data_IF_657777788379
#
_entry.id   IF_657777788379
#
_cell.length_a   1.000
_cell.length_b   1.000
_cell.length_c   1.000
_cell.angle_alpha   90.00
_cell.angle_beta   90.00
_cell.angle_gamma   90.00
#
_symmetry.space_group_name_H-M   'P 1'
#
loop_
_entity.id
_entity.type
_entity.pdbx_description
1 polymer ?
#
# COMPACT_ATOMS: atom_id res chain seq x y z
N UNK A 1 -15.97 -13.25 8.06
CA UNK A 1 -15.01 -14.08 7.87
C UNK A 1 -13.96 -13.84 7.55
N UNK A 2 -12.71 -14.06 7.68
CA UNK A 2 -11.50 -13.00 8.26
C UNK A 2 -10.29 -14.03 7.15
N UNK A 3 -10.31 -13.14 6.29
CA UNK A 3 -9.38 -13.59 5.26
C UNK A 3 -7.95 -13.69 5.67
N UNK A 4 -7.20 -14.60 5.48
CA UNK A 4 -6.04 -15.01 5.58
C UNK A 4 -5.34 -15.34 4.02
N UNK A 5 -3.68 -14.34 4.34
CA UNK A 5 -2.52 -14.51 3.44
C UNK A 5 -1.63 -15.29 4.13
N UNK A 6 -0.76 -16.13 3.18
CA UNK A 6 0.44 -16.62 3.47
C UNK A 6 1.31 -15.75 2.68
N UNK A 7 1.86 -14.98 2.94
CA UNK A 7 3.23 -14.24 2.27
C UNK A 7 4.39 -14.71 2.79
N UNK A 8 5.59 -14.53 2.38
CA UNK A 8 6.75 -15.29 2.17
C UNK A 8 7.94 -14.17 1.73
N UNK A 9 8.60 -13.49 1.96
CA UNK A 9 9.96 -12.90 1.85
C UNK A 9 10.87 -13.06 1.57
N UNK A 10 10.98 -13.52 -0.06
CA UNK A 10 12.44 -13.96 -0.42
C UNK A 10 13.40 -13.35 -1.45
N UNK A 11 14.47 -13.16 -0.58
CA UNK A 11 15.44 -11.82 -0.40
C UNK A 11 16.91 -12.22 -0.67
N UNK A 12 17.19 -13.52 0.17
CA UNK A 12 18.30 -14.08 0.91
C UNK A 12 18.84 -14.61 -0.60
N UNK A 13 19.77 -13.36 -1.82
CA UNK A 13 20.75 -14.04 -2.68
C UNK A 13 22.37 -13.98 -2.03
N UNK A 14 22.45 -14.08 -1.17
CA UNK A 14 23.94 -14.48 -0.48
C UNK A 14 23.77 -16.15 -0.62
N UNK A 15 23.50 -16.51 0.38
CA UNK A 15 23.34 -17.94 1.27
C UNK A 15 22.30 -19.04 0.37
N UNK A 16 23.33 -19.76 -0.74
CA UNK A 16 22.39 -20.83 -1.38
C UNK A 16 21.15 -21.86 -0.96
N UNK A 17 22.02 -22.07 0.56
CA UNK A 17 20.88 -23.06 1.03
C UNK A 17 19.58 -22.28 1.63
N UNK A 18 19.50 -20.92 1.79
CA UNK A 18 18.55 -20.34 1.94
C UNK A 18 17.25 -20.26 1.39
N UNK A 19 17.90 -20.81 -0.08
CA UNK A 19 16.72 -21.18 -1.06
C UNK A 19 15.92 -22.89 -0.94
N UNK A 20 16.20 -23.42 0.43
CA UNK A 20 15.93 -24.53 0.57
C UNK A 20 14.51 -24.15 1.28
N UNK A 21 14.87 -23.94 2.48
CA UNK A 21 13.36 -22.85 2.96
C UNK A 21 12.16 -22.33 2.34
N UNK A 22 12.69 -21.27 1.21
CA UNK A 22 11.61 -21.53 0.31
C UNK A 22 10.71 -22.27 -0.51
N UNK A 23 11.62 -23.79 -1.00
CA UNK A 23 10.98 -24.54 -1.02
C UNK A 23 10.20 -25.33 -0.20
N UNK A 24 10.22 -25.56 0.75
CA UNK A 24 9.74 -25.85 2.40
C UNK A 24 8.61 -25.60 2.27
N UNK A 25 8.50 -24.04 2.21
CA UNK A 25 7.05 -23.40 2.28
C UNK A 25 6.37 -23.84 1.25
N UNK A 26 6.96 -23.69 -0.51
CA UNK A 26 6.69 -24.06 -1.08
C UNK A 26 5.44 -25.16 -1.16
N UNK A 27 6.64 -26.27 -1.06
CA UNK A 27 5.97 -27.66 -1.05
C UNK A 27 5.10 -27.87 0.12
N UNK A 28 4.97 -27.67 1.24
CA UNK A 28 4.18 -27.48 2.53
C UNK A 28 2.51 -27.28 2.13
N UNK A 29 2.77 -25.97 1.26
CA UNK A 29 1.50 -25.34 1.10
C UNK A 29 0.34 -26.07 -0.68
N UNK A 30 1.48 -26.67 -1.16
CA UNK A 30 0.50 -27.53 -2.53
C UNK A 30 0.38 -28.40 -2.17
N UNK A 31 0.94 -29.45 -0.90
CA UNK A 31 0.65 -30.50 0.03
C UNK A 31 -0.86 -30.47 0.28
N UNK A 32 -0.71 -29.29 1.12
CA UNK A 32 -2.21 -28.86 1.87
C UNK A 32 -3.53 -28.23 0.90
N UNK A 33 -2.99 -28.03 -0.38
CA UNK A 33 -3.47 -27.39 -1.55
C UNK A 33 -3.82 -26.15 -1.37
N UNK A 34 -3.24 -25.04 -0.92
CA UNK A 34 -3.27 -23.77 -0.26
C UNK A 34 -2.01 -22.80 -1.74
N UNK A 35 -2.51 -22.16 -2.13
CA UNK A 35 -1.84 -20.97 -2.73
C UNK A 35 -0.96 -20.01 -1.88
N UNK A 36 0.23 -19.75 -1.85
CA UNK A 36 1.31 -18.96 -0.92
C UNK A 36 1.35 -17.58 -2.05
N UNK A 37 1.56 -16.67 -1.25
CA UNK A 37 1.89 -15.61 -1.91
C UNK A 37 3.61 -15.43 -1.42
N UNK A 38 4.61 -15.03 -2.93
CA UNK A 38 6.03 -14.79 -2.74
C UNK A 38 6.27 -13.86 -3.37
N UNK A 39 6.87 -13.13 -2.17
CA UNK A 39 7.67 -11.36 -2.70
C UNK A 39 8.88 -11.80 -3.15
N UNK A 40 8.86 -11.62 -4.13
CA UNK A 40 11.07 -11.85 -4.62
C UNK A 40 11.46 -11.24 -5.52
N UNK A 41 12.39 -10.88 -4.67
CA UNK A 41 14.22 -9.63 -5.10
C UNK A 41 14.26 -10.22 -6.28
N UNK A 42 14.51 -9.28 -7.33
CA UNK A 42 15.07 -9.90 -8.48
C UNK A 42 16.21 -10.03 -8.50
N UNK A 43 17.22 -9.89 -7.85
CA UNK A 43 18.75 -10.21 -7.36
C UNK A 43 18.55 -11.61 -7.21
N UNK A 44 17.49 -12.00 -6.25
CA UNK A 44 17.47 -13.84 -5.47
C UNK A 44 16.79 -14.35 -7.12
N UNK A 45 16.22 -14.12 -7.85
CA UNK A 45 15.57 -14.70 -9.46
C UNK A 45 16.77 -14.84 -9.91
N UNK A 46 17.76 -14.18 -10.01
CA UNK A 46 18.90 -14.20 -10.83
C UNK A 46 19.69 -14.95 -10.24
N UNK A 47 19.97 -15.30 -8.94
CA UNK A 47 20.57 -16.12 -8.38
C UNK A 47 20.36 -17.48 -8.55
N UNK A 48 18.91 -17.67 -8.36
CA UNK A 48 18.21 -19.20 -8.44
C UNK A 48 18.72 -19.49 -9.89
N UNK A 49 18.61 -19.19 -10.93
CA UNK A 49 18.93 -19.30 -12.11
C UNK A 49 20.88 -19.96 -12.16
N UNK A 50 21.46 -19.11 -11.05
CA UNK A 50 23.06 -18.95 -11.34
C UNK A 50 23.55 -20.15 -10.54
N UNK A 51 22.67 -20.16 -9.44
CA UNK A 51 22.83 -22.10 -8.16
C UNK A 51 22.09 -23.03 -9.20
N UNK A 52 21.43 -22.69 -10.11
CA UNK A 52 20.50 -23.92 -10.59
C UNK A 52 19.22 -24.35 -9.95
N UNK A 53 18.80 -23.71 -9.08
CA UNK A 53 17.71 -23.65 -8.46
C UNK A 53 16.40 -24.31 -9.00
N UNK A 54 16.82 -24.77 -10.22
CA UNK A 54 15.18 -24.93 -10.71
C UNK A 54 13.92 -25.92 -10.24
N UNK A 55 14.15 -26.60 -9.49
CA UNK A 55 13.22 -27.02 -8.22
C UNK A 55 12.77 -26.14 -7.06
N UNK A 56 12.92 -24.75 -6.83
CA UNK A 56 12.91 -23.86 -6.52
C UNK A 56 11.64 -23.06 -7.55
N UNK A 57 12.38 -22.67 -8.37
CA UNK A 57 11.54 -21.78 -9.46
C UNK A 57 10.16 -22.82 -9.87
N UNK A 58 10.38 -24.08 -10.07
CA UNK A 58 8.67 -25.20 -10.43
C UNK A 58 8.15 -24.81 -9.31
N UNK A 59 8.57 -25.15 -8.25
CA UNK A 59 8.23 -25.24 -6.69
C UNK A 59 7.18 -23.75 -6.74
N UNK A 60 7.61 -22.50 -6.99
CA UNK A 60 7.21 -21.29 -6.80
C UNK A 60 6.04 -21.21 -8.15
N UNK A 61 6.27 -21.85 -9.37
CA UNK A 61 5.24 -21.46 -10.52
C UNK A 61 3.53 -21.90 -9.94
N UNK A 62 3.56 -22.96 -8.84
CA UNK A 62 2.12 -23.00 -8.27
C UNK A 62 1.68 -21.92 -7.18
N UNK A 63 2.19 -20.99 -6.88
CA UNK A 63 1.72 -20.43 -6.04
C UNK A 63 1.87 -18.35 -6.69
N UNK A 64 1.34 -17.11 -6.15
CA UNK A 64 1.78 -16.17 -6.24
C UNK A 64 3.18 -15.51 -6.42
N UNK A 65 3.43 -15.02 -7.32
CA UNK A 65 4.70 -14.04 -7.22
C UNK A 65 4.84 -12.60 -7.37
N UNK A 66 4.87 -12.19 -6.03
CA UNK A 66 5.15 -10.65 -5.93
C UNK A 66 6.35 -9.98 -6.02
N UNK A 67 6.30 -8.85 -6.43
CA UNK A 67 7.56 -7.81 -6.00
C UNK A 67 8.09 -7.54 -4.60
N UNK A 68 9.28 -7.28 -5.13
CA UNK A 68 9.94 -7.51 -3.53
C UNK A 68 11.16 -6.10 -3.92
N UNK A 69 11.04 -5.21 -4.70
CA UNK A 69 12.50 -4.41 -5.37
C UNK A 69 13.35 -5.38 -5.92
N UNK A 70 14.15 -4.69 -6.49
CA UNK A 70 15.12 -5.26 -7.50
C UNK A 70 16.43 -5.54 -6.46
N UNK A 71 16.69 -5.16 -5.91
CA UNK A 71 17.98 -5.28 -4.81
C UNK A 71 17.88 -5.35 -3.37
N UNK A 72 16.50 -5.36 -2.51
CA UNK A 72 16.03 -5.56 -0.90
C UNK A 72 16.65 -4.36 -0.09
N UNK A 73 17.64 -4.47 0.37
CA UNK A 73 17.75 -3.42 1.35
C UNK A 73 19.32 -2.98 0.81
N UNK A 74 19.74 -3.49 -0.47
CA UNK A 74 20.95 -2.97 -0.85
C UNK A 74 21.08 -1.73 -1.58
N UNK A 75 21.48 -0.23 -1.31
CA UNK A 75 21.58 0.82 -1.45
C UNK A 75 21.93 1.31 -3.33
N UNK A 76 20.88 1.90 -4.13
CA UNK A 76 20.12 2.53 -2.76
C UNK A 76 19.06 1.88 -3.35
N UNK A 77 17.89 1.60 -2.15
CA UNK A 77 16.69 1.66 -1.47
C UNK A 77 15.64 2.68 -2.05
N UNK A 78 14.24 2.14 -2.45
CA UNK A 78 13.24 3.07 -2.69
C UNK A 78 13.15 4.06 -2.51
N UNK A 79 13.41 3.98 -1.12
CA UNK A 79 13.05 5.74 -0.27
C UNK A 79 13.97 6.87 -0.80
N UNK A 80 15.48 6.08 -1.00
CA UNK A 80 16.70 7.07 -1.54
C UNK A 80 16.52 7.44 -2.79
N UNK A 81 15.85 6.52 -4.10
CA UNK A 81 15.84 6.75 -5.39
C UNK A 81 14.55 7.61 -5.48
N UNK A 82 13.89 7.60 -4.86
CA UNK A 82 12.30 8.06 -5.06
C UNK A 82 12.59 9.77 -3.66
N UNK A 83 13.52 9.67 -3.61
CA UNK A 83 13.88 11.05 -2.72
C UNK A 83 14.40 12.32 -3.52
N UNK A 84 13.50 12.44 -4.48
CA UNK A 84 13.83 13.92 -5.78
C UNK A 84 12.50 14.74 -4.89
N UNK A 85 13.27 15.66 -5.54
CA UNK A 85 11.50 16.93 -5.42
C UNK A 85 10.97 17.23 -6.65
N UNK A 86 11.45 16.85 -7.45
CA UNK A 86 10.98 17.02 -9.12
C UNK A 86 9.97 15.48 -8.79
N UNK A 87 8.73 15.48 -8.90
CA UNK A 87 7.78 14.35 -9.09
C UNK A 87 8.22 13.22 -10.12
N UNK A 88 8.02 14.17 -11.45
CA UNK A 88 8.29 13.55 -12.57
C UNK A 88 9.81 12.74 -12.82
N UNK A 89 11.09 13.38 -11.83
CA UNK A 89 12.25 12.84 -12.59
C UNK A 89 12.20 12.02 -11.40
N UNK A 90 11.80 11.90 -10.10
CA UNK A 90 11.29 10.82 -8.76
C UNK A 90 10.77 9.07 -9.43
N UNK A 91 10.07 9.85 -10.48
CA UNK A 91 8.91 8.71 -11.25
C UNK A 91 9.35 8.06 -11.55
N UNK A 92 10.15 8.64 -12.55
CA UNK A 92 11.15 7.86 -13.94
C UNK A 92 12.40 7.13 -13.08
N UNK A 93 13.31 7.85 -12.59
CA UNK A 93 14.38 6.34 -11.44
C UNK A 93 13.31 5.64 -10.72
N UNK A 94 12.56 6.05 -10.30
CA UNK A 94 11.71 4.66 -9.56
C UNK A 94 11.09 3.70 -11.05
N UNK A 95 10.44 4.55 -11.88
CA UNK A 95 9.79 3.14 -13.25
C UNK A 95 11.12 2.38 -13.69
N UNK A 96 12.98 2.95 -13.47
CA UNK A 96 13.53 2.49 -14.01
C UNK A 96 14.28 1.43 -13.19
N UNK A 97 14.13 1.68 -12.21
CA UNK A 97 14.71 0.17 -10.93
C UNK A 97 13.64 -0.31 -10.85
N UNK A 98 12.50 -0.32 -10.72
CA UNK A 98 11.39 -1.27 -10.36
C UNK A 98 10.96 -1.87 -11.99
N UNK A 99 11.53 -1.50 -13.37
CA UNK A 99 11.21 -1.99 -14.31
C UNK A 99 12.10 -3.21 -14.19
N UNK A 100 13.36 -2.87 -14.27
CA UNK A 100 14.12 -4.01 -14.09
C UNK A 100 13.78 -5.39 -13.35
N UNK A 101 13.30 -5.09 -12.05
CA UNK A 101 13.03 -5.97 -11.33
C UNK A 101 11.89 -6.79 -12.11
N UNK A 102 10.65 -6.03 -12.42
CA UNK A 102 9.65 -6.93 -12.87
C UNK A 102 10.36 -7.66 -14.17
N UNK A 103 10.76 -7.23 -15.11
CA UNK A 103 11.83 -8.60 -16.60
C UNK A 103 12.28 -9.16 -15.59
N UNK A 104 13.43 -9.35 -14.78
CA UNK A 104 13.93 -10.56 -14.34
C UNK A 104 12.58 -11.52 -13.91
N UNK A 105 11.73 -11.52 -13.20
CA UNK A 105 10.52 -11.68 -12.82
C UNK A 105 9.47 -12.49 -13.42
N UNK A 106 9.44 -11.98 -14.52
CA UNK A 106 8.94 -12.37 -16.08
C UNK A 106 9.56 -13.16 -16.59
N UNK A 107 11.37 -13.06 -16.49
CA UNK A 107 12.02 -13.99 -17.27
C UNK A 107 12.00 -15.49 -16.80
N UNK A 108 11.67 -15.33 -15.48
CA UNK A 108 11.98 -16.24 -14.02
C UNK A 108 11.00 -17.10 -13.96
N UNK A 109 10.31 -16.69 -13.93
CA UNK A 109 9.01 -17.30 -13.52
C UNK A 109 7.66 -17.40 -14.63
N UNK A 110 7.89 -17.02 -15.90
CA UNK A 110 7.08 -17.03 -16.72
C UNK A 110 5.76 -16.12 -16.32
N UNK A 111 5.84 -14.93 -15.83
CA UNK A 111 4.60 -14.32 -15.76
C UNK A 111 4.54 -12.90 -16.33
N UNK A 112 3.08 -12.40 -16.35
CA UNK A 112 3.02 -11.36 -17.27
C UNK A 112 2.57 -10.33 -16.46
N UNK A 113 2.01 -10.78 -15.18
CA UNK A 113 1.38 -9.73 -14.06
C UNK A 113 2.04 -10.00 -12.51
N UNK A 114 2.17 -9.24 -11.99
CA UNK A 114 1.92 -9.55 -10.51
C UNK A 114 1.19 -8.72 -9.65
N UNK A 115 0.25 -9.64 -8.72
CA UNK A 115 -1.06 -8.85 -8.13
C UNK A 115 -0.52 -7.94 -6.83
N UNK A 116 0.80 -7.81 -6.66
CA UNK A 116 1.05 -6.91 -5.08
C UNK A 116 2.73 -6.85 -5.77
N UNK A 117 3.20 -5.53 -4.66
CA UNK A 117 4.44 -5.06 -4.50
C UNK A 117 4.58 -5.22 -3.14
N UNK A 118 5.56 -5.59 -2.71
CA UNK A 118 6.00 -5.99 -1.28
C UNK A 118 6.89 -5.32 -0.95
N UNK A 119 7.41 -3.97 -0.60
CA UNK A 119 8.65 -3.22 -0.93
C UNK A 119 9.34 -3.20 0.80
N UNK A 120 10.80 -3.89 0.73
CA UNK A 120 11.59 -4.35 1.46
C UNK A 120 11.42 -3.41 2.86
N UNK A 121 11.87 -3.76 3.91
CA UNK A 121 11.89 -2.83 5.33
C UNK A 121 10.98 -2.00 5.56
N UNK A 122 9.77 -1.89 4.97
CA UNK A 122 8.56 -0.95 5.23
C UNK A 122 9.22 0.35 4.09
N UNK A 123 10.27 0.01 3.67
CA UNK A 123 10.53 1.50 2.62
C UNK A 123 9.43 1.60 1.38
N UNK A 124 9.01 2.92 1.64
CA UNK A 124 8.21 3.60 1.20
C UNK A 124 7.99 5.39 0.74
N UNK A 125 7.28 5.62 -0.38
CA UNK A 125 7.15 6.74 -0.98
C UNK A 125 5.64 7.08 -1.83
N UNK A 126 5.06 8.16 -1.32
CA UNK A 126 4.02 8.55 -2.31
C UNK A 126 4.30 8.20 -3.99
N UNK A 127 5.61 8.10 -4.44
CA UNK A 127 6.17 8.22 -6.05
C UNK A 127 6.08 6.66 -5.32
N UNK A 128 6.51 5.56 -4.66
CA UNK A 128 6.52 4.12 -5.01
C UNK A 128 5.05 4.10 -5.24
N UNK A 129 3.90 4.05 -4.35
CA UNK A 129 2.41 3.87 -4.64
C UNK A 129 2.40 3.91 -6.01
N UNK A 130 2.02 5.33 -6.16
CA UNK A 130 1.98 6.37 -7.80
C UNK A 130 2.27 4.92 -8.97
N UNK A 131 3.88 4.91 -8.70
CA UNK A 131 4.76 3.78 -9.77
C UNK A 131 3.82 2.55 -9.75
N UNK A 132 3.82 1.83 -8.45
CA UNK A 132 3.27 0.54 -8.85
C UNK A 132 1.92 0.43 -9.40
N UNK A 133 1.01 1.24 -9.01
CA UNK A 133 -0.25 1.72 -9.58
C UNK A 133 -0.05 1.96 -11.00
N UNK A 134 0.67 2.53 -11.30
CA UNK A 134 1.02 2.74 -13.38
C UNK A 134 1.47 1.69 -14.10
N UNK A 135 2.19 1.29 -12.81
CA UNK A 135 2.70 -0.35 -13.49
C UNK A 135 1.95 -1.37 -13.82
N UNK A 136 0.31 -1.19 -13.43
CA UNK A 136 -0.63 -2.20 -13.27
C UNK A 136 -0.63 -3.25 -12.24
N UNK A 137 -0.08 -2.68 -10.83
CA UNK A 137 -0.15 -3.46 -9.58
C UNK A 137 -1.01 -2.94 -8.49
N UNK A 138 -1.67 -3.57 -8.26
CA UNK A 138 -3.24 -3.25 -7.44
C UNK A 138 -2.88 -3.43 -5.93
N UNK A 139 -1.90 -3.90 -5.30
CA UNK A 139 -1.69 -3.93 -4.26
C UNK A 139 -0.35 -3.43 -3.83
N UNK A 140 -0.55 -3.26 -2.44
CA UNK A 140 0.71 -2.77 -1.64
C UNK A 140 0.67 -3.33 -0.46
N UNK A 141 1.52 -4.09 -0.32
CA UNK A 141 1.76 -4.64 1.16
C UNK A 141 2.84 -4.27 1.78
N UNK A 142 2.16 -3.30 2.85
CA UNK A 142 3.56 -2.56 3.78
C UNK A 142 2.96 -2.00 4.84
N UNK A 143 4.03 -1.34 5.82
CA UNK A 143 2.98 -0.68 6.62
C UNK A 143 2.47 0.80 6.65
N UNK A 144 2.40 0.94 5.27
CA UNK A 144 2.21 2.65 5.27
C UNK A 144 1.33 3.43 5.61
N UNK A 145 -0.27 2.36 5.27
CA UNK A 145 -1.85 2.86 6.05
C UNK A 145 -2.09 1.49 6.66
N UNK A 146 -2.38 1.62 8.00
CA UNK A 146 -3.34 1.09 8.68
C UNK A 146 -4.77 0.84 9.25
N UNK A 147 -5.29 0.15 8.79
CA UNK A 147 -6.24 0.18 9.50
C UNK A 147 -6.40 -0.42 10.98
N UNK A 148 -6.01 -0.42 11.80
CA UNK A 148 -6.01 -0.68 13.28
C UNK A 148 -6.71 -2.06 13.78
N UNK A 149 -8.25 -1.31 13.30
CA UNK A 149 -9.16 -2.00 14.16
C UNK A 149 -9.62 -3.46 13.62
N UNK A 150 -9.84 -3.62 12.40
CA UNK A 150 -9.85 -4.53 11.76
C UNK A 150 -8.64 -5.35 10.15
N UNK A 151 -7.56 -4.27 10.24
CA UNK A 151 -6.92 -4.97 9.01
C UNK A 151 -7.28 -4.72 8.04
N UNK A 152 -8.30 -3.99 7.15
CA UNK A 152 -8.58 -3.53 6.09
C UNK A 152 -7.95 -3.35 4.99
N UNK A 153 -7.91 -3.10 3.91
CA UNK A 153 -7.08 -2.53 3.10
C UNK A 153 -7.10 -1.25 3.05
N UNK A 154 -6.64 -0.19 2.75
CA UNK A 154 -7.23 1.36 2.09
C UNK A 154 -6.41 1.92 1.05
N UNK A 155 -7.00 1.85 0.27
CA UNK A 155 -6.88 2.80 -1.28
C UNK A 155 -5.74 3.43 -0.90
N UNK A 156 -4.83 4.23 -1.73
CA UNK A 156 -3.78 5.20 -1.60
C UNK A 156 -3.83 5.40 -3.04
N UNK A 157 -2.75 6.70 -3.25
CA UNK A 157 -2.62 6.78 -4.87
C UNK A 157 -2.88 5.78 -5.79
N UNK A 158 -3.98 5.59 -5.69
CA UNK A 158 -4.75 4.35 -6.34
C UNK A 158 -4.30 2.92 -6.41
N UNK A 159 -3.54 2.77 -5.95
CA UNK A 159 -3.41 1.14 -4.96
C UNK A 159 -4.02 0.88 -3.48
N UNK A 160 -4.15 -0.44 -3.34
CA UNK A 160 -4.99 -0.89 -2.08
C UNK A 160 -3.79 -1.17 -1.54
N UNK A 161 -3.38 -0.71 -0.19
CA UNK A 161 -2.53 -0.97 0.96
C UNK A 161 -2.88 -1.88 2.13
N UNK A 162 -2.00 -3.17 2.12
CA UNK A 162 -2.33 -3.74 3.28
C UNK A 162 -0.89 -3.45 4.27
N UNK A 163 -1.66 -4.49 6.04
CA UNK A 163 -0.30 -4.38 6.41
C UNK A 163 0.55 -5.72 6.75
N UNK A 164 1.33 -5.96 7.63
CA UNK A 164 2.13 -7.46 8.13
C UNK A 164 1.42 -7.71 9.36
N UNK A 165 1.16 -8.59 9.70
CA UNK A 165 -0.09 -9.02 10.77
C UNK A 165 1.41 -9.86 12.09
N UNK A 166 1.67 -11.15 11.11
CA UNK A 166 1.83 -12.30 12.16
C UNK A 166 3.35 -12.71 11.35
N UNK A 167 4.69 -12.42 12.01
CA UNK A 167 5.85 -12.94 11.80
C UNK A 167 6.14 -14.81 12.01
N UNK A 168 5.70 -15.38 10.97
CA UNK A 168 5.44 -16.70 11.61
C UNK A 168 6.94 -17.86 12.21
N UNK A 169 7.89 -16.84 11.31
CA UNK A 169 9.72 -17.79 11.56
C UNK A 169 9.72 -17.44 13.37
N UNK A 170 9.16 -15.98 14.14
CA UNK A 170 9.67 -15.62 14.94
C UNK A 170 8.90 -16.35 15.95
N UNK A 171 7.27 -15.98 15.46
CA UNK A 171 6.30 -17.07 16.35
C UNK A 171 6.65 -18.33 16.81
N UNK A 172 6.66 -19.21 15.40
CA UNK A 172 6.77 -20.78 15.54
C UNK A 172 8.06 -20.80 16.62
N UNK A 173 9.04 -20.03 16.79
CA UNK A 173 10.15 -20.41 17.71
C UNK A 173 9.62 -20.52 19.03
N UNK A 174 8.81 -19.15 19.59
CA UNK A 174 8.23 -19.29 20.68
C UNK A 174 6.87 -19.93 21.21
N UNK A 175 5.83 -20.07 20.39
CA UNK A 175 4.95 -20.46 20.68
C UNK A 175 4.38 -21.94 20.38
N UNK A 176 3.90 -22.69 21.23
CA UNK A 176 3.47 -23.97 20.63
C UNK A 176 2.13 -24.20 20.36
N UNK A 177 1.31 -24.64 19.90
CA UNK A 177 0.07 -24.65 18.91
C UNK A 177 -1.00 -24.45 19.71
N UNK A 178 -1.07 -25.03 21.21
CA UNK A 178 -1.58 -23.90 22.14
C UNK A 178 -1.92 -22.85 22.16
N UNK A 179 -0.85 -21.59 21.94
CA UNK A 179 -0.68 -20.58 22.07
C UNK A 179 -1.05 -20.13 20.45
N UNK A 180 -0.67 -20.74 19.74
CA UNK A 180 -0.88 -20.73 18.08
C UNK A 180 -2.44 -20.35 17.71
N UNK A 181 -3.47 -21.41 18.76
CA UNK A 181 -4.86 -21.60 18.26
C UNK A 181 -5.42 -20.32 19.07
N UNK A 182 -4.83 -20.04 20.30
CA UNK A 182 -5.74 -19.41 20.73
C UNK A 182 -5.49 -17.97 20.23
N UNK A 183 -4.39 -17.73 19.76
CA UNK A 183 -4.26 -16.15 19.03
C UNK A 183 -5.02 -16.32 17.78
N UNK A 184 -4.98 -17.41 17.07
CA UNK A 184 -6.07 -17.20 15.70
C UNK A 184 -8.04 -17.33 15.87
N UNK A 185 -8.25 -17.86 17.47
CA UNK A 185 -9.34 -18.21 18.49
C UNK A 185 -9.76 -16.16 18.05
N UNK A 186 -8.84 -15.60 18.19
CA UNK A 186 -9.36 -14.06 18.62
C UNK A 186 -9.04 -13.37 17.22
N UNK A 187 -7.62 -13.39 16.65
CA UNK A 187 -8.18 -13.37 15.15
C UNK A 187 -9.44 -13.39 14.23
N UNK A 188 -9.75 -14.37 14.60
CA UNK A 188 -10.78 -14.74 13.97
C UNK A 188 -12.50 -14.22 14.08
N UNK A 189 -12.03 -13.58 15.54
CA UNK A 189 -13.20 -12.58 16.16
C UNK A 189 -12.92 -11.08 15.80
N UNK A 190 -11.77 -10.56 15.50
CA UNK A 190 -11.85 -8.95 15.41
C UNK A 190 -10.60 -8.40 14.32
N UNK A 191 -10.51 -9.66 13.82
CA UNK A 191 -9.90 -8.84 12.43
C UNK A 191 -10.66 -9.33 10.98
N UNK A 192 -10.83 -8.84 9.75
CA UNK A 192 -11.55 -8.74 8.04
C UNK A 192 -10.02 -9.53 7.33
N UNK A 193 -8.90 -9.24 7.80
CA UNK A 193 -7.98 -9.23 6.82
C UNK A 193 -6.75 -9.94 8.43
N UNK A 194 -5.92 -11.07 7.75
CA UNK A 194 -4.56 -11.14 8.56
C UNK A 194 -3.54 -11.59 7.80
N UNK A 195 -2.25 -11.03 7.81
CA UNK A 195 -0.99 -11.38 6.50
C UNK A 195 -0.26 -12.06 7.58
N UNK A 196 -0.06 -13.56 7.58
CA UNK A 196 0.63 -14.49 8.08
C UNK A 196 2.03 -14.21 7.12
N UNK A 197 3.26 -13.75 7.64
CA UNK A 197 4.56 -13.50 6.56
C UNK A 197 5.70 -14.59 7.37
N UNK A 198 6.29 -14.60 6.68
CA UNK A 198 7.82 -15.11 6.85
C UNK A 198 8.98 -14.55 5.96
N UNK A 199 10.14 -14.49 6.93
CA UNK A 199 11.51 -14.30 5.96
C UNK A 199 11.80 -15.65 6.79
N UNK A 200 12.05 -16.89 4.87
CA UNK A 200 12.51 -18.00 4.86
C UNK A 200 13.95 -18.61 4.72
N UNK A 201 14.54 -17.50 4.37
CA UNK A 201 16.00 -16.86 5.24
C UNK A 201 16.54 -16.93 6.83
N UNK A 202 15.64 -16.42 7.54
CA UNK A 202 15.86 -16.44 8.99
C UNK A 202 15.19 -17.37 9.39
N UNK A 203 14.45 -18.84 8.90
CA UNK A 203 14.25 -20.05 8.82
C UNK A 203 15.69 -20.99 8.74
N UNK A 204 16.00 -20.55 8.05
CA UNK A 204 17.57 -21.41 7.97
C UNK A 204 18.89 -21.01 8.61
N UNK A 205 18.67 -19.34 8.93
CA UNK A 205 19.35 -18.87 9.54
C UNK A 205 19.95 -18.18 10.58
N UNK A 206 20.60 -18.16 11.89
CA UNK A 206 20.27 -16.92 13.12
C UNK A 206 19.99 -15.24 12.57
N UNK A 207 20.35 -14.98 11.57
CA UNK A 207 20.77 -13.40 11.52
C UNK A 207 20.40 -13.23 9.86
N UNK A 208 20.19 -12.21 9.57
CA UNK A 208 19.85 -12.11 8.42
C UNK A 208 20.96 -11.95 7.27
N UNK A 209 20.99 -12.22 6.19
CA UNK A 209 21.92 -11.93 5.38
C UNK A 209 22.61 -10.78 5.27
N UNK A 210 21.75 -9.58 5.15
CA UNK A 210 21.75 -8.05 4.97
C UNK A 210 22.53 -7.19 6.33
N UNK A 211 22.10 -7.83 7.40
CA UNK A 211 22.70 -7.60 8.65
C UNK A 211 23.49 -8.15 8.78
N UNK A 212 23.91 -9.10 8.05
CA UNK A 212 25.70 -9.53 8.77
C UNK A 212 26.60 -9.04 7.77
N UNK A 213 26.35 -8.68 6.68
CA UNK A 213 27.10 -7.72 5.42
C UNK A 213 27.44 -6.66 5.37
N UNK A 214 25.77 -5.56 5.45
CA UNK A 214 26.37 -4.50 5.55
C UNK A 214 25.18 -3.55 6.04
N UNK A 215 24.76 -4.27 7.26
CA UNK A 215 23.91 -3.50 7.97
C UNK A 215 24.61 -1.91 8.34
N UNK A 216 24.12 -0.89 7.38
CA UNK A 216 24.59 0.10 7.74
C UNK A 216 25.61 0.90 6.69
N UNK A 217 26.35 -0.22 5.76
CA UNK A 217 26.87 0.27 4.83
C UNK A 217 27.32 -0.40 3.89
N UNK A 218 27.14 -0.04 2.55
CA UNK A 218 27.35 -0.70 1.29
C UNK A 218 28.42 -0.91 0.94
N UNK A 219 28.52 -2.22 1.86
CA UNK A 219 29.97 -2.66 1.66
C UNK A 219 29.79 -3.70 0.50
N UNK A 220 30.13 -3.84 -0.58
CA UNK A 220 30.70 -4.52 -1.75
C UNK A 220 30.85 -6.55 -1.80
N UNK A 221 29.52 -6.60 -2.75
CA UNK A 221 28.93 -7.80 -3.17
C UNK A 221 30.61 -8.75 -3.09
N UNK A 222 31.51 -8.30 -3.28
CA UNK A 222 33.13 -9.29 -2.94
C UNK A 222 33.46 -9.59 -1.90
N UNK A 223 33.11 -8.47 -0.66
CA UNK A 223 33.42 -8.97 0.76
C UNK A 223 32.18 -9.75 1.39
N UNK A 224 31.22 -10.17 1.05
CA UNK A 224 29.79 -10.79 1.62
C UNK A 224 30.43 -12.11 1.96
N UNK A 225 29.62 -12.51 3.18
CA UNK A 225 29.82 -13.82 4.06
C UNK A 225 28.55 -14.49 4.25
N UNK A 226 28.55 -15.66 4.57
CA UNK A 226 27.62 -16.54 4.57
C UNK A 226 27.04 -16.62 6.27
N UNK A 227 25.87 -16.30 6.33
CA UNK A 227 25.45 -16.28 7.85
C UNK A 227 25.37 -17.59 8.08
N UNK A 228 25.28 -17.29 9.67
CA UNK A 228 25.52 -18.71 10.94
C UNK A 228 24.05 -19.67 10.14
N UNK A 229 23.87 -20.98 10.02
CA UNK A 229 23.26 -21.92 10.14
C UNK A 229 22.26 -22.06 11.33
N UNK A 230 21.15 -22.20 11.32
CA UNK A 230 20.57 -22.62 12.05
C UNK A 230 20.39 -24.32 12.49
N UNK A 231 20.19 -24.68 13.68
CA UNK A 231 20.23 -26.02 14.12
C UNK A 231 18.81 -26.66 13.27
N UNK A 232 19.14 -27.73 13.07
CA UNK A 232 18.21 -28.79 11.98
C UNK A 232 16.89 -28.85 12.94
N UNK A 233 16.75 -29.02 14.48
CA UNK A 233 15.63 -29.38 14.84
C UNK A 233 14.80 -28.18 15.13
N UNK A 234 15.19 -26.98 15.22
CA UNK A 234 14.31 -25.75 15.38
C UNK A 234 13.97 -25.39 14.00
N UNK A 235 14.69 -26.07 12.83
CA UNK A 235 14.31 -25.76 11.11
C UNK A 235 12.92 -26.54 11.22
N UNK A 236 13.08 -27.74 11.29
CA UNK A 236 11.92 -28.95 11.66
C UNK A 236 10.65 -28.43 12.38
N UNK A 237 11.55 -27.94 13.65
CA UNK A 237 10.12 -27.40 14.65
C UNK A 237 9.27 -25.94 13.94
N UNK A 238 9.84 -25.37 13.19
CA UNK A 238 9.26 -24.14 12.41
C UNK A 238 8.33 -24.43 11.35
N UNK A 239 8.68 -25.51 10.89
CA UNK A 239 7.70 -26.10 9.66
C UNK A 239 6.63 -26.81 10.31
N UNK A 240 7.13 -27.63 11.25
CA UNK A 240 5.65 -28.59 11.71
C UNK A 240 4.51 -28.18 12.05
N UNK A 241 5.05 -26.25 13.01
CA UNK A 241 3.89 -25.15 13.14
C UNK A 241 3.87 -24.51 12.23
N UNK A 242 4.45 -24.13 11.09
CA UNK A 242 3.63 -23.94 10.05
C UNK A 242 2.63 -24.85 9.46
N UNK A 243 3.08 -26.36 9.46
CA UNK A 243 2.07 -27.35 8.57
C UNK A 243 0.67 -27.01 9.71
N UNK A 244 0.67 -27.16 10.74
CA UNK A 244 -0.14 -26.82 11.51
C UNK A 244 -0.80 -25.79 11.57
N UNK A 245 -0.29 -24.52 11.50
CA UNK A 245 -1.12 -23.26 10.96
C UNK A 245 -2.16 -23.46 9.90
N UNK A 246 -1.25 -23.73 9.21
CA UNK A 246 -2.55 -24.37 7.54
C UNK A 246 -3.33 -24.79 7.82
N UNK A 247 -3.33 -26.03 8.59
CA UNK A 247 -4.54 -26.82 8.66
C UNK A 247 -5.09 -26.85 9.66
N UNK A 248 -4.91 -25.74 10.41
CA UNK A 248 -5.80 -25.05 11.89
C UNK A 248 -6.75 -24.08 11.23
N UNK A 249 -6.13 -23.37 9.98
CA UNK A 249 -7.26 -22.34 9.70
C UNK A 249 -7.94 -22.68 8.09
N UNK A 250 -7.43 -23.85 7.68
CA UNK A 250 -8.67 -24.52 6.99
C UNK A 250 -9.41 -25.80 7.26
N UNK A 251 -9.36 -25.83 9.01
CA UNK A 251 -10.28 -26.68 9.20
C UNK A 251 -11.21 -25.65 10.23
N UNK A 252 -11.28 -24.45 9.87
CA UNK A 252 -11.55 -23.47 10.92
C UNK A 252 -13.10 -22.60 9.50
N UNK A 253 -13.74 -22.77 9.74
CA UNK A 253 -14.95 -22.00 8.86
C UNK A 253 -15.09 -20.59 8.50
N UNK A 254 -14.44 -19.85 10.20
CA UNK A 254 -14.44 -18.18 10.25
C UNK A 254 -13.29 -17.81 9.48
N UNK A 255 -12.33 -18.79 8.95
CA UNK A 255 -11.38 -18.53 7.90
C UNK A 255 -11.43 -18.64 6.42
N UNK A 256 -10.74 -17.60 5.10
CA UNK A 256 -10.72 -17.96 4.04
C UNK A 256 -9.24 -17.40 3.76
N UNK A 257 -8.62 -18.74 3.59
CA UNK A 257 -7.47 -18.27 2.95
C UNK A 257 -7.62 -17.91 1.09
N UNK A 258 -7.00 -16.40 1.02
CA UNK A 258 -6.97 -16.37 -0.47
C UNK A 258 -5.62 -15.26 -0.61
N UNK A 259 -5.31 -15.34 -1.84
CA UNK A 259 -3.82 -14.13 -2.06
C UNK A 259 -4.23 -13.07 -2.20
N UNK A 260 -2.80 -12.37 -2.58
CA UNK A 260 -2.93 -10.89 -2.94
C UNK A 260 -4.03 -10.69 -4.09
N UNK A 261 -3.58 -11.77 -5.42
CA UNK A 261 -4.54 -11.78 -6.56
C UNK A 261 -6.12 -12.08 -6.30
N UNK A 262 -6.53 -12.83 -5.51
CA UNK A 262 -8.16 -13.19 -5.02
C UNK A 262 -8.17 -11.51 -4.43
N UNK A 263 -7.62 -11.03 -3.23
CA UNK A 263 -7.92 -9.89 -3.05
C UNK A 263 -8.25 -8.75 -4.01
N UNK A 264 -7.27 -8.62 -5.11
CA UNK A 264 -7.47 -7.33 -6.19
C UNK A 264 -8.78 -7.39 -6.79
N UNK A 265 -9.04 -8.69 -7.10
CA UNK A 265 -10.14 -8.79 -7.87
C UNK A 265 -11.24 -8.53 -7.06
N UNK A 266 -11.82 -8.83 -5.95
CA UNK A 266 -12.42 -8.38 -5.21
C UNK A 266 -12.50 -6.77 -5.12
N UNK A 267 -11.26 -6.08 -4.37
CA UNK A 267 -11.27 -5.11 -4.05
C UNK A 267 -11.85 -3.74 -5.43
N UNK A 268 -11.63 -4.81 -6.41
CA UNK A 268 -11.54 -3.67 -7.70
C UNK A 268 -12.76 -4.22 -8.61
N UNK A 269 -13.67 -5.07 -8.09
CA UNK A 269 -14.75 -5.63 -8.60
C UNK A 269 -15.91 -5.23 -9.37
N UNK A 270 -16.52 -3.62 -8.65
CA UNK A 270 -16.89 -2.81 -9.65
C UNK A 270 -16.09 -0.83 -9.91
N UNK A 271 -17.17 -0.86 -10.96
CA UNK A 271 -16.70 0.60 -11.22
C UNK A 271 -17.59 1.51 -10.07
N UNK A 272 -17.14 2.60 -9.63
CA UNK A 272 -17.78 3.84 -9.11
C UNK A 272 -17.98 4.88 -9.91
N UNK A 273 -19.11 5.19 -9.85
CA UNK A 273 -20.07 6.15 -10.56
C UNK A 273 -20.07 7.40 -9.55
N UNK A 274 -19.78 8.42 -9.15
CA UNK A 274 -20.23 9.38 -8.60
C UNK A 274 -21.50 10.37 -9.51
N UNK A 275 -22.65 10.66 -8.70
CA UNK A 275 -24.15 11.33 -9.30
C UNK A 275 -24.31 12.63 -8.74
N UNK A 276 -24.75 13.51 -9.57
CA UNK A 276 -25.47 14.40 -8.60
C UNK A 276 -26.49 14.13 -7.76
N UNK A 277 -26.97 13.05 -7.86
CA UNK A 277 -27.92 12.33 -6.63
C UNK A 277 -27.37 12.47 -5.20
N UNK A 278 -26.34 11.84 -5.64
CA UNK A 278 -25.48 11.57 -4.48
C UNK A 278 -25.03 12.76 -3.35
N UNK A 279 -24.70 14.01 -4.24
CA UNK A 279 -24.36 15.22 -4.12
C UNK A 279 -24.54 15.74 -2.54
N UNK A 280 -26.34 15.84 -1.90
CA UNK A 280 -27.00 16.06 -0.79
C UNK A 280 -26.26 15.28 0.37
N UNK A 281 -25.94 14.09 -0.27
CA UNK A 281 -25.45 12.73 1.03
C UNK A 281 -24.27 13.24 1.36
N UNK A 282 -23.05 13.71 0.22
CA UNK A 282 -22.09 13.53 0.43
C UNK A 282 -21.46 15.02 1.01
N UNK A 283 -22.25 16.27 0.51
CA UNK A 283 -22.31 17.49 1.49
C UNK A 283 -22.20 17.21 2.85
N UNK A 284 -23.50 16.60 2.99
CA UNK A 284 -23.46 16.68 5.12
C UNK A 284 -22.80 15.72 5.74
N UNK A 285 -22.25 15.03 4.71
CA UNK A 285 -21.17 14.06 5.64
C UNK A 285 -19.78 14.49 5.59
N UNK A 286 -19.47 15.48 4.82
CA UNK A 286 -18.23 16.09 4.11
C UNK A 286 -17.76 17.08 5.37
N UNK A 287 -19.50 17.55 5.34
CA UNK A 287 -19.73 19.12 6.84
C UNK A 287 -19.49 18.54 8.34
N UNK A 288 -20.21 17.11 7.98
CA UNK A 288 -19.86 16.78 9.97
C UNK A 288 -18.88 16.00 9.96
N UNK A 289 -18.06 15.56 9.10
CA UNK A 289 -16.72 14.90 9.65
C UNK A 289 -15.92 14.85 7.91
N UNK A 290 -14.87 15.59 7.42
CA UNK A 290 -14.33 15.62 6.83
C UNK A 290 -13.18 14.42 6.64
N UNK A 291 -13.57 13.67 5.81
CA UNK A 291 -13.28 12.51 5.35
C UNK A 291 -13.57 11.62 4.44
N UNK A 292 -12.76 10.81 3.89
CA UNK A 292 -13.50 9.68 2.45
C UNK A 292 -14.96 9.45 2.84
N UNK A 293 -15.56 9.33 1.80
CA UNK A 293 -16.86 8.82 2.16
C UNK A 293 -16.75 7.46 1.60
N UNK A 294 -17.95 6.77 2.34
CA UNK A 294 -17.86 5.28 2.26
C UNK A 294 -19.65 4.76 1.64
N UNK A 295 -20.61 5.60 1.74
CA UNK A 295 -21.88 5.75 1.25
C UNK A 295 -21.98 6.87 0.69
N UNK A 296 -22.81 6.97 -0.90
CA UNK A 296 -23.45 5.69 -1.00
C UNK A 296 -22.48 4.80 -1.55
N UNK A 297 -21.60 5.23 -2.29
CA UNK A 297 -20.35 4.41 -2.39
C UNK A 297 -18.83 4.81 -1.87
N UNK A 298 -17.65 4.18 -2.53
CA UNK A 298 -16.21 4.51 -1.43
C UNK A 298 -15.92 5.39 -2.16
N UNK A 299 -15.90 6.82 -2.01
CA UNK A 299 -15.42 8.18 -2.69
C UNK A 299 -14.09 8.76 -1.69
N UNK A 300 -13.08 8.82 -2.29
CA UNK A 300 -12.28 9.54 -2.23
C UNK A 300 -12.47 11.42 -1.83
N UNK A 301 -11.95 12.06 -1.45
CA UNK A 301 -11.64 13.63 -2.09
C UNK A 301 -11.78 13.86 -3.30
N UNK A 302 -10.40 13.99 -3.76
CA UNK A 302 -10.17 13.63 -5.29
C UNK A 302 -11.35 13.36 -5.79
N UNK A 303 -11.55 12.26 -5.82
CA UNK A 303 -12.85 11.96 -6.32
C UNK A 303 -13.94 12.94 -6.61
N UNK A 304 -14.41 13.26 -5.56
CA UNK A 304 -15.05 14.16 -5.15
C UNK A 304 -15.19 15.53 -6.09
N UNK A 305 -13.92 16.02 -5.70
CA UNK A 305 -13.62 17.42 -6.17
C UNK A 305 -13.70 16.82 -7.63
N UNK A 306 -12.96 16.08 -8.54
CA UNK A 306 -13.00 16.22 -9.70
C UNK A 306 -14.45 15.93 -10.35
N UNK A 307 -15.41 15.38 -9.17
CA UNK A 307 -16.73 15.36 -9.99
C UNK A 307 -17.71 16.47 -10.14
N UNK A 308 -17.30 17.21 -8.47
CA UNK A 308 -18.16 18.72 -8.62
C UNK A 308 -17.61 19.57 -9.80
N UNK A 309 -16.17 19.56 -9.68
CA UNK A 309 -15.48 20.25 -11.11
C UNK A 309 -16.61 20.07 -12.43
N UNK A 310 -16.73 18.23 -12.99
CA UNK A 310 -17.22 17.70 -14.21
C UNK A 310 -18.83 18.28 -13.63
N UNK A 311 -19.47 18.17 -12.99
CA UNK A 311 -20.92 18.73 -12.79
C UNK A 311 -21.13 20.03 -12.78
N UNK A 312 -20.51 20.88 -12.56
CA UNK A 312 -20.51 22.08 -12.33
C UNK A 312 -20.67 22.54 -14.24
N UNK A 313 -19.56 21.70 -15.10
CA UNK A 313 -19.56 21.95 -16.53
C UNK A 313 -20.75 21.28 -16.86
N UNK A 314 -21.81 20.90 -16.22
CA UNK A 314 -22.63 20.44 -16.99
C UNK A 314 -22.90 18.61 -17.40
N UNK A 315 -21.93 18.09 -16.55
CA UNK A 315 -22.14 16.75 -16.93
C UNK A 315 -23.36 15.76 -15.56
N UNK A 316 -23.65 14.61 -15.47
CA UNK A 316 -24.97 14.67 -14.42
C UNK A 316 -24.42 13.12 -13.69
N UNK A 317 -23.21 13.09 -14.32
CA UNK A 317 -22.51 11.62 -13.03
C UNK A 317 -21.16 12.09 -13.66
N UNK A 318 -20.06 11.33 -13.19
CA UNK A 318 -18.35 11.60 -12.87
C UNK A 318 -18.24 10.04 -12.57
N UNK A 319 -17.35 9.41 -13.60
CA UNK A 319 -16.78 8.25 -13.49
C UNK A 319 -15.28 8.17 -12.82
N UNK A 320 -15.40 7.89 -11.54
CA UNK A 320 -13.78 8.05 -10.66
C UNK A 320 -12.90 6.55 -11.39
N UNK A 321 -11.50 7.52 -11.16
CA UNK A 321 -10.55 6.98 -12.27
C UNK A 321 -9.49 6.90 -11.37
N UNK A 322 -8.47 7.69 -12.18
CA UNK A 322 -6.82 7.95 -11.53
C UNK A 322 -7.28 9.52 -11.25
N UNK A 323 -6.11 8.81 -10.07
CA UNK A 323 -6.64 10.50 -8.78
C UNK A 323 -5.42 11.18 -8.30
N UNK A 324 -4.63 11.96 -8.03
CA UNK A 324 -3.64 12.63 -7.15
C UNK A 324 -4.38 13.22 -6.57
N UNK A 325 -3.46 13.66 -4.88
CA UNK A 325 -3.38 14.41 -3.84
C UNK A 325 -2.94 16.01 -4.31
N UNK A 326 -2.06 16.42 -3.58
CA UNK A 326 -1.16 17.67 -3.56
C UNK A 326 0.55 17.13 -3.76
N UNK A 327 1.36 17.99 -4.49
CA UNK A 327 2.67 18.54 -4.53
C UNK A 327 2.93 19.21 -3.39
N UNK A 328 2.19 20.53 -3.13
CA UNK A 328 2.28 21.62 -2.36
C UNK A 328 1.25 21.57 -1.11
N UNK A 329 1.46 22.03 0.08
CA UNK A 329 0.43 22.66 0.68
C UNK A 329 -0.46 23.10 0.36
N UNK A 330 -2.06 22.98 0.75
CA UNK A 330 -2.95 23.69 -0.46
C UNK A 330 -3.31 25.18 0.40
N UNK A 331 -3.73 25.86 0.06
CA UNK A 331 -3.66 27.38 0.30
C UNK A 331 -5.21 27.15 1.05
N UNK A 332 -5.53 28.04 2.06
CA UNK A 332 -6.69 28.18 2.68
C UNK A 332 -7.16 30.03 3.08
N UNK A 333 -8.08 29.93 2.93
CA UNK A 333 -8.91 31.47 3.33
C UNK A 333 -8.36 32.24 4.82
N UNK A 334 -8.32 33.06 5.18
CA UNK A 334 -8.03 33.58 6.16
C UNK A 334 -9.27 34.89 6.38
N UNK A 335 -10.19 35.15 5.64
CA UNK A 335 -11.45 35.45 5.57
C UNK A 335 -12.57 35.17 4.80
N UNK A 336 -13.88 35.70 5.50
CA UNK A 336 -15.51 34.85 4.62
C UNK A 336 -14.81 35.18 2.92
N UNK A 337 -15.28 34.92 2.06
CA UNK A 337 -15.39 34.92 0.81
C UNK A 337 -17.26 34.53 0.41
N UNK A 338 -17.52 35.40 -0.40
CA UNK A 338 -18.96 35.38 -1.21
C UNK A 338 -18.35 35.20 -2.88
N UNK A 339 -18.81 33.84 -3.51
CA UNK A 339 -18.67 33.54 -4.54
C UNK A 339 -20.51 33.17 -5.23
N UNK A 340 -20.74 33.51 -6.59
CA UNK A 340 -21.60 33.35 -7.37
C UNK A 340 -21.52 31.66 -8.31
N UNK A 341 -22.32 30.97 -8.42
CA UNK A 341 -22.74 29.62 -9.18
C UNK A 341 -21.69 30.38 -10.49
N UNK A 342 -22.14 31.45 -11.06
CA UNK A 342 -21.53 32.00 -12.48
C UNK A 342 -20.33 32.24 -12.40
N UNK A 343 -19.47 32.59 -11.11
CA UNK A 343 -17.67 32.74 -10.76
C UNK A 343 -17.61 30.83 -10.59
N UNK A 344 -17.90 30.39 -9.41
CA UNK A 344 -17.94 28.64 -9.65
C UNK A 344 -17.55 27.36 -10.91
N UNK A 345 -18.92 28.43 -12.10
CA UNK A 345 -18.82 27.20 -13.05
C UNK A 345 -17.35 28.00 -13.95
N UNK A 346 -17.24 29.31 -14.10
CA UNK A 346 -16.42 29.90 -14.92
C UNK A 346 -14.64 29.19 -14.40
N UNK A 347 -14.16 29.14 -12.58
CA UNK A 347 -13.52 28.73 -12.22
C UNK A 347 -13.28 27.08 -12.47
N UNK A 348 -14.27 26.12 -12.50
CA UNK A 348 -14.48 24.99 -13.03
C UNK A 348 -13.45 24.26 -14.23
N UNK A 349 -13.98 25.67 -15.37
CA UNK A 349 -13.38 25.38 -16.88
C UNK A 349 -11.67 25.95 -16.77
N UNK A 350 -11.27 26.59 -15.66
CA UNK A 350 -9.62 26.29 -15.33
C UNK A 350 -9.04 25.32 -14.56
N UNK A 351 -9.30 24.71 -14.24
CA UNK A 351 -9.46 23.49 -13.09
C UNK A 351 -8.80 22.39 -14.29
N UNK A 352 -7.71 21.83 -14.30
CA UNK A 352 -7.58 20.29 -15.02
C UNK A 352 -8.60 19.25 -15.01
N UNK A 353 -8.77 18.24 -15.85
CA UNK A 353 -9.38 17.23 -15.64
C UNK A 353 -9.44 16.02 -14.85
N UNK A 354 -7.70 15.96 -15.14
CA UNK A 354 -6.82 15.00 -14.70
C UNK A 354 -5.46 15.94 -14.02
N UNK A 355 -4.69 15.03 -13.53
CA UNK A 355 -3.59 15.34 -12.60
C UNK A 355 -3.33 15.96 -10.95
N UNK A 356 -2.27 16.65 -10.64
CA UNK A 356 -2.17 17.06 -9.21
C UNK A 356 -3.46 17.87 -8.75
N UNK A 357 -3.93 18.22 -7.13
CA UNK A 357 -4.49 18.77 -7.30
C UNK A 357 -3.99 20.32 -7.36
N UNK A 358 -4.88 21.51 -7.42
CA UNK A 358 -4.30 22.55 -7.56
C UNK A 358 -4.37 22.95 -5.90
N UNK A 359 -3.27 23.91 -5.62
CA UNK A 359 -2.90 24.53 -4.73
C UNK A 359 -4.21 25.15 -3.79
N UNK A 360 -4.91 25.95 -4.99
CA UNK A 360 -5.48 27.19 -4.59
C UNK A 360 -6.32 27.73 -6.19
N UNK A 361 -7.42 27.57 -6.43
CA UNK A 361 -8.42 28.06 -7.62
C UNK A 361 -8.78 29.53 -7.41
N UNK A 362 -8.53 30.47 -8.66
CA UNK A 362 -9.03 31.78 -9.08
C UNK A 362 -10.91 31.86 -9.46
N UNK A 363 -11.71 32.72 -8.03
CA UNK A 363 -13.15 32.40 -8.35
C UNK A 363 -13.18 33.95 -8.50
N UNK A 364 -14.09 34.82 -9.54
CA UNK A 364 -14.28 35.88 -9.50
C UNK A 364 -13.27 36.43 -9.69
N UNK A 365 -12.71 37.18 -8.32
CA UNK A 365 -11.76 38.20 -7.95
C UNK A 365 -11.18 37.45 -7.05
N UNK A 366 -11.61 36.44 -6.34
CA UNK A 366 -10.82 36.15 -5.22
C UNK A 366 -9.91 34.57 -5.87
N UNK A 367 -9.08 34.24 -4.56
CA UNK A 367 -8.53 32.99 -4.72
C UNK A 367 -8.94 32.40 -3.32
N UNK A 368 -10.15 30.73 -3.56
CA UNK A 368 -10.01 30.32 -2.90
C UNK A 368 -8.77 28.78 -2.68
N UNK A 369 -8.85 28.51 -1.37
CA UNK A 369 -7.82 26.80 -1.24
C UNK A 369 -8.90 26.11 -1.65
N UNK A 370 -8.15 24.89 -2.06
CA UNK A 370 -9.17 23.53 -2.68
C UNK A 370 -9.95 22.76 -1.93
N UNK A 371 -9.67 23.08 -0.61
CA UNK A 371 -11.22 22.62 0.03
C UNK A 371 -12.47 24.01 0.27
N UNK A 372 -11.99 24.95 0.33
CA UNK A 372 -13.09 25.77 0.20
C UNK A 372 -14.08 25.99 -1.58
N UNK A 373 -13.34 26.16 -1.97
CA UNK A 373 -13.32 25.18 -3.37
C UNK A 373 -14.40 24.50 -3.60
N UNK A 374 -14.07 23.32 -3.19
CA UNK A 374 -14.95 22.18 -2.84
C UNK A 374 -16.06 22.38 -2.31
N UNK A 375 -16.19 23.10 -0.84
CA UNK A 375 -17.29 23.05 -0.10
C UNK A 375 -18.26 24.17 -1.29
N UNK A 376 -17.66 25.37 -1.93
CA UNK A 376 -18.81 26.14 -2.51
C UNK A 376 -19.48 25.75 -3.77
N UNK A 377 -18.52 24.44 -4.70
CA UNK A 377 -18.71 23.53 -5.24
C UNK A 377 -19.98 23.17 -5.19
N UNK A 378 -19.88 22.62 -4.06
CA UNK A 378 -20.74 20.96 -2.99
C UNK A 378 -22.03 21.69 -3.22
N UNK A 379 -22.10 23.18 -2.36
CA UNK A 379 -23.54 24.12 -2.07
C UNK A 379 -23.92 24.63 -3.74
N UNK A 380 -23.67 25.00 -4.33
CA UNK A 380 -24.06 25.03 -5.60
C UNK A 380 -24.24 24.35 -6.46
N UNK A 381 -23.75 23.02 -6.41
CA UNK A 381 -24.48 21.71 -7.36
C UNK A 381 -25.67 21.45 -6.29
N UNK A 382 -25.98 22.01 -4.80
CA UNK A 382 -27.05 21.21 -4.03
C UNK A 382 -28.09 22.43 -3.97
N UNK A 383 -27.94 23.90 -5.19
CA UNK A 383 -28.89 24.47 -5.27
C UNK A 383 -28.56 25.82 -5.20
N UNK A 384 -27.49 26.20 -4.44
CA UNK A 384 -27.22 27.61 -3.60
C UNK A 384 -26.89 28.58 -4.72
N UNK A 385 -27.14 29.69 -5.07
CA UNK A 385 -26.70 30.76 -6.51
C UNK A 385 -26.07 31.50 -5.76
N UNK A 386 -25.54 31.64 -4.34
CA UNK A 386 -24.76 32.63 -3.93
C UNK A 386 -24.50 31.67 -2.96
N UNK A 387 -22.74 31.72 -2.46
CA UNK A 387 -22.09 31.15 -1.16
C UNK A 387 -20.95 31.92 -0.78
N UNK A 388 -21.44 31.91 0.39
CA UNK A 388 -20.28 32.20 1.81
C UNK A 388 -19.21 31.38 2.08
N UNK A 389 -18.13 31.01 1.78
CA UNK A 389 -17.09 30.42 2.55
C UNK A 389 -16.30 31.33 3.29
N UNK A 390 -16.53 30.29 4.66
CA UNK A 390 -15.73 30.89 6.15
C UNK A 390 -14.55 30.23 6.46
N UNK A 391 -13.47 30.99 6.57
CA UNK A 391 -12.30 29.95 7.11
C UNK A 391 -12.43 28.82 7.89
N UNK A 392 -12.61 28.05 7.37
CA UNK A 392 -12.74 26.64 8.17
C UNK A 392 -11.84 25.79 7.98
N UNK A 393 -11.53 24.73 9.11
CA UNK A 393 -10.81 24.18 7.87
C UNK A 393 -11.12 22.51 7.81
N UNK A 394 -11.10 22.37 6.42
CA UNK A 394 -11.28 21.26 5.89
C UNK A 394 -10.25 20.04 5.75
N UNK A 395 -9.75 19.36 6.40
CA UNK A 395 -8.71 18.92 6.61
C UNK A 395 -8.47 17.73 6.93
N UNK A 396 -8.09 16.78 6.51
CA UNK A 396 -8.07 15.21 6.78
C UNK A 396 -7.44 15.24 8.35
N UNK A 397 -8.16 14.48 9.34
CA UNK A 397 -7.35 14.35 10.59
C UNK A 397 -6.61 13.32 10.23
N UNK A 398 -5.16 13.48 10.53
CA UNK A 398 -4.05 12.92 9.85
C UNK A 398 -4.02 11.96 12.15
N UNK A 399 -4.25 12.37 12.56
CA UNK A 399 -4.58 11.15 13.81
C UNK A 399 -5.32 10.15 13.92
N UNK A 400 -6.16 9.77 12.44
CA UNK A 400 -6.56 8.58 12.16
C UNK A 400 -5.37 7.98 11.64
N UNK A 401 -4.35 8.22 10.92
CA UNK A 401 -3.49 7.69 10.40
C UNK A 401 -2.15 7.92 10.88
N UNK A 402 -1.80 6.93 12.24
CA UNK A 402 -0.31 7.28 13.07
C UNK A 402 0.84 7.00 11.97
N UNK A 403 0.48 5.82 11.20
CA UNK A 403 1.61 5.00 10.73
C UNK A 403 2.28 6.60 9.50
N UNK A 404 1.33 7.31 9.06
CA UNK A 404 1.78 8.24 8.51
C UNK A 404 2.09 9.67 9.02
N UNK A 405 1.07 9.71 10.00
CA UNK A 405 1.19 11.03 11.06
C UNK A 405 2.91 10.93 11.15
N UNK A 406 3.47 10.27 11.98
CA UNK A 406 4.32 9.48 12.59
C UNK A 406 5.56 9.04 12.14
N UNK A 407 5.79 8.98 10.99
CA UNK A 407 7.00 7.82 9.59
C UNK A 407 7.85 8.65 10.01
N UNK A 408 8.87 7.82 10.25
CA UNK A 408 10.26 8.38 10.11
C UNK A 408 10.95 7.11 9.11
N UNK A 409 11.91 7.75 8.40
CA UNK A 409 12.48 7.03 7.60
C UNK A 409 13.98 6.63 8.22
N UNK A 410 14.47 7.68 8.87
CA UNK A 410 15.59 7.18 10.03
C UNK A 410 15.68 5.88 10.53
N UNK A 411 16.35 4.94 10.51
CA UNK A 411 17.16 3.87 10.90
C UNK A 411 16.10 2.66 10.24
N UNK A 412 15.63 3.27 9.49
CA UNK A 412 14.97 1.97 8.25
C UNK A 412 15.72 1.37 7.18
N UNK A 413 16.41 0.72 7.18
CA UNK A 413 17.35 0.29 6.00
C UNK A 413 18.64 1.56 6.20
N UNK A 414 19.01 1.99 6.63
CA UNK A 414 20.13 2.84 6.80
C UNK A 414 19.77 4.07 5.72
N UNK A 415 18.85 5.09 5.59
CA UNK A 415 19.23 6.13 4.59
C UNK A 415 20.24 6.85 4.21
N UNK A 416 20.68 6.99 3.61
CA UNK A 416 21.68 8.34 3.23
C UNK A 416 21.02 9.45 2.79
N UNK A 417 21.47 10.56 3.88
CA UNK A 417 21.64 12.17 2.67
C UNK A 417 20.10 11.99 2.45
N UNK A 418 18.94 11.70 3.01
CA UNK A 418 17.28 12.24 2.48
C UNK A 418 17.58 14.19 2.07
N UNK A 419 16.80 14.57 1.95
CA UNK A 419 16.57 15.76 1.46
C UNK A 419 16.02 16.21 2.47
N UNK A 420 15.12 15.54 3.49
CA UNK A 420 14.58 15.82 4.92
C UNK A 420 14.54 14.80 5.54
N UNK A 421 14.91 14.68 7.00
CA UNK A 421 14.06 13.67 7.40
C UNK A 421 12.72 13.15 7.41
N UNK A 422 11.93 14.15 7.20
CA UNK A 422 10.19 14.06 6.97
C UNK A 422 9.81 14.05 5.49
N UNK A 423 10.82 14.28 4.73
CA UNK A 423 10.10 14.86 3.28
C UNK A 423 9.05 13.95 2.96
N UNK A 424 9.64 12.35 2.73
CA UNK A 424 8.53 11.55 1.97
C UNK A 424 7.41 11.68 2.71
N UNK A 425 7.86 11.52 4.77
CA UNK A 425 6.27 11.80 5.42
C UNK A 425 5.39 12.97 4.86
N UNK A 426 6.14 13.91 4.71
CA UNK A 426 4.97 15.17 4.44
C UNK A 426 4.58 14.86 3.22
N UNK A 427 5.23 14.40 1.80
CA UNK A 427 4.33 14.48 0.81
C UNK A 427 3.43 13.34 0.69
N UNK A 428 3.89 12.40 1.06
CA UNK A 428 2.45 10.77 1.89
C UNK A 428 1.71 11.92 2.19
N UNK A 429 1.33 12.75 3.21
CA UNK A 429 0.26 13.12 3.74
C UNK A 429 -0.40 14.04 3.14
N UNK A 430 -0.09 14.62 2.18
CA UNK A 430 -0.36 15.29 1.00
C UNK A 430 -1.37 14.77 -0.12
N UNK A 431 -0.91 12.95 0.33
CA UNK A 431 -1.96 12.34 -0.37
C UNK A 431 -3.28 12.23 -0.20
N UNK A 432 -3.83 12.14 1.34
CA UNK A 432 -4.76 12.07 1.72
C UNK A 432 -6.04 11.99 1.16
N UNK A 433 -6.42 12.98 0.63
CA UNK A 433 -7.38 13.10 -0.53
C UNK A 433 -7.14 11.96 -1.32
N UNK A 434 -6.49 11.18 -1.32
CA UNK A 434 -6.49 10.07 -2.44
C UNK A 434 -7.09 9.37 -1.83
N UNK A 435 -7.00 8.53 -0.57
CA UNK A 435 -7.41 7.92 0.81
C UNK A 435 -8.78 7.22 0.45
N UNK A 436 -8.98 5.97 0.37
CA UNK A 436 -10.46 5.15 -0.04
C UNK A 436 -10.69 4.08 0.69
N UNK A 437 -11.95 3.99 1.20
CA UNK A 437 -12.25 2.53 2.03
C UNK A 437 -13.02 1.63 1.17
N UNK A 438 -13.05 0.44 1.93
CA UNK A 438 -14.07 -0.47 1.56
C UNK A 438 -15.57 0.04 1.81
N UNK A 439 -16.56 0.36 0.35
CA UNK A 439 -17.87 0.02 0.80
C UNK A 439 -18.63 -0.33 1.84
N UNK A 440 -19.53 0.73 2.70
CA UNK A 440 -20.25 0.44 3.95
C UNK A 440 -19.13 0.00 4.88
N UNK A 441 -17.56 0.74 5.22
CA UNK A 441 -17.26 0.46 6.31
C UNK A 441 -17.18 1.79 7.04
N UNK A 442 -16.75 1.84 8.51
CA UNK A 442 -17.04 2.80 9.43
C UNK A 442 -16.03 3.86 8.74
N UNK A 443 -16.86 5.01 8.94
CA UNK A 443 -16.12 6.51 8.54
C UNK A 443 -15.14 6.88 9.48
N UNK A 444 -14.93 6.43 10.86
CA UNK A 444 -14.23 6.61 12.06
C UNK A 444 -13.13 5.02 11.76
N UNK A 445 -12.18 5.25 11.19
CA UNK A 445 -10.92 4.14 10.89
C UNK A 445 -10.85 3.78 12.84
N UNK A 446 -10.96 5.01 13.74
CA UNK A 446 -10.14 4.88 14.77
C UNK A 446 -11.51 5.57 15.73
N UNK A 447 -11.45 4.88 17.01
CA UNK A 447 -13.06 5.79 17.93
C UNK A 447 -12.45 7.03 18.28
#
# INVERSE_FOLDING_TARGET
>A
MTKIVFSFDVEDYVNPSGADSVLRYAQILREENVRGCFNVVGKFAQKLKEWGRQDVIDALAYHEIEIHSLAHSYHPTINEYTDIEDYDAAEAEFLKQETECVEILKETFGRDSFPAACPPGSNTSYVAHYGYAKMGIPIYDGDTLRDLNRARPINACNIWTTDYHYLMGYQFRKNDEEAIRAHFNEVAETKDLYICYSHPNMVSFHDSWDEVNYWGGNLHEDGWVPSKPREPEQIELIFSRFRYLVRLIKADPRFRIVTYGDMAKELNAHERVLSKEDLPLIKNQLTEYFFPTTLPDSYCISDIFHACREMLLGAEEHKCGWVQGFLEEPFAITAPVTVTKAEMIESAKRIPAEGWLPRSVIVGSAILGTADWLRAALAVLCGEETVTVTPDVWQIDMDQFPSVRDRTYKGVWLHWDLLEDNYLTKRLQLQAWTYRFEKGTCRKVYP
#
